data_IF_592276351411
#
_entry.id   IF_592276351411
#
_cell.length_a   1.000
_cell.length_b   1.000
_cell.length_c   1.000
_cell.angle_alpha   90.00
_cell.angle_beta   90.00
_cell.angle_gamma   90.00
#
_symmetry.space_group_name_H-M   'P 1'
#
loop_
_entity.id
_entity.type
_entity.pdbx_description
1 polymer ?
#
# COMPACT_ATOMS: atom_id res chain seq x y z
N UNK A 1 -14.51 18.73 -23.97
CA UNK A 1 -13.67 19.15 -22.67
C UNK A 1 -14.38 20.21 -22.26
N UNK A 2 -14.32 19.86 -21.24
CA UNK A 2 -15.12 21.13 -20.45
C UNK A 2 -14.25 21.20 -19.12
N UNK A 3 -14.56 22.51 -18.55
CA UNK A 3 -13.58 23.33 -17.36
C UNK A 3 -14.19 22.86 -16.11
N UNK A 4 -13.14 22.46 -15.26
CA UNK A 4 -13.18 21.67 -14.02
C UNK A 4 -12.73 23.16 -12.99
N UNK A 5 -13.53 23.21 -12.22
CA UNK A 5 -13.35 24.59 -10.80
C UNK A 5 -12.97 24.19 -10.14
N UNK A 6 -11.34 24.23 -9.06
CA UNK A 6 -11.09 24.04 -7.82
C UNK A 6 -11.29 25.13 -7.17
N UNK A 7 -12.13 25.64 -6.33
CA UNK A 7 -11.89 26.77 -5.56
C UNK A 7 -11.52 26.25 -3.94
N UNK A 8 -10.78 27.00 -3.50
CA UNK A 8 -9.86 26.54 -2.25
C UNK A 8 -11.26 28.12 -1.40
N UNK A 9 -11.68 27.60 -0.31
CA UNK A 9 -12.78 28.34 0.25
C UNK A 9 -11.95 29.34 1.28
N UNK A 10 -11.91 30.46 1.58
CA UNK A 10 -11.30 31.69 2.45
C UNK A 10 -11.01 32.52 2.18
N UNK A 11 -10.69 33.30 3.05
CA UNK A 11 -9.82 35.20 2.77
C UNK A 11 -9.02 34.72 2.78
N UNK A 12 -8.70 35.65 1.44
CA UNK A 12 -7.02 35.25 0.53
C UNK A 12 -6.23 35.60 1.19
N UNK A 13 -6.20 36.58 2.20
CA UNK A 13 -5.19 37.19 3.23
C UNK A 13 -4.32 35.69 4.20
N UNK A 14 -5.65 34.73 4.50
CA UNK A 14 -5.50 33.01 5.47
C UNK A 14 -4.70 32.24 3.96
N UNK A 15 -5.51 31.93 2.80
CA UNK A 15 -4.72 30.93 2.10
C UNK A 15 -3.39 31.46 1.28
N UNK A 16 -2.36 30.29 2.06
CA UNK A 16 -1.04 30.28 1.75
C UNK A 16 -0.82 29.60 0.50
N UNK A 17 -0.24 30.61 -0.43
CA UNK A 17 0.24 30.40 -1.56
C UNK A 17 0.72 28.65 -1.97
N UNK A 18 1.63 28.00 -1.37
CA UNK A 18 1.94 27.02 -1.23
C UNK A 18 0.53 25.64 -0.97
N UNK A 19 -0.34 25.77 -0.62
CA UNK A 19 -1.52 25.18 0.00
C UNK A 19 -2.32 25.71 -2.04
N UNK A 20 -2.41 26.35 -2.01
CA UNK A 20 -3.14 26.56 -3.47
C UNK A 20 -2.42 25.43 -4.74
N UNK A 21 -1.20 25.53 -4.69
CA UNK A 21 -0.17 25.06 -5.39
C UNK A 21 -0.13 23.55 -5.28
N UNK A 22 0.14 23.02 -3.88
CA UNK A 22 -0.51 21.79 -3.85
C UNK A 22 -1.57 21.07 -4.14
N UNK A 23 -2.61 21.80 -3.94
CA UNK A 23 -4.16 21.39 -4.41
C UNK A 23 -4.13 20.90 -5.49
N UNK A 24 -3.62 22.29 -6.28
CA UNK A 24 -3.41 22.62 -8.03
C UNK A 24 -2.39 21.37 -8.62
N UNK A 25 -1.57 20.55 -7.93
CA UNK A 25 -0.64 19.47 -8.27
C UNK A 25 -1.51 18.34 -7.93
N UNK A 26 -2.15 18.43 -6.85
CA UNK A 26 -3.08 17.36 -6.54
C UNK A 26 -3.88 17.11 -7.80
N UNK A 27 -4.78 17.57 -7.36
CA UNK A 27 -5.78 17.74 -9.02
C UNK A 27 -4.94 17.32 -10.46
N UNK A 28 -4.10 17.81 -10.72
CA UNK A 28 -3.47 17.72 -11.96
C UNK A 28 -3.22 16.31 -12.46
N UNK A 29 -2.41 15.30 -10.70
CA UNK A 29 -2.13 14.63 -10.55
C UNK A 29 -2.93 12.95 -10.54
N UNK A 30 -4.52 13.55 -9.81
CA UNK A 30 -5.52 12.94 -10.11
C UNK A 30 -6.56 12.70 -11.30
N UNK A 31 -6.42 14.23 -12.17
CA UNK A 31 -6.91 13.86 -13.97
C UNK A 31 -6.05 13.10 -14.44
N UNK A 32 -4.71 13.31 -14.20
CA UNK A 32 -3.88 11.96 -15.26
C UNK A 32 -3.63 11.03 -14.89
N UNK A 33 -4.10 10.47 -13.58
CA UNK A 33 -4.31 9.50 -13.07
C UNK A 33 -5.04 8.44 -13.90
N UNK A 34 -6.53 9.46 -14.89
CA UNK A 34 -7.63 8.75 -15.56
C UNK A 34 -6.69 7.92 -16.75
N UNK A 35 -7.26 6.89 -17.54
CA UNK A 35 -7.00 6.52 -19.00
C UNK A 35 -7.14 7.25 -19.70
N UNK A 36 -8.22 8.14 -20.01
CA UNK A 36 -8.71 8.74 -21.14
C UNK A 36 -7.96 10.62 -21.29
N UNK A 37 -6.87 10.69 -20.23
CA UNK A 37 -6.15 11.85 -20.35
C UNK A 37 -4.86 11.81 -19.91
N UNK A 38 -4.44 11.88 -20.86
CA UNK A 38 -2.82 11.90 -21.16
C UNK A 38 -2.26 13.54 -21.23
N UNK A 39 -3.45 14.45 -21.67
CA UNK A 39 -3.67 15.72 -21.65
C UNK A 39 -2.32 16.90 -20.64
N UNK A 40 -2.23 18.02 -20.93
CA UNK A 40 -1.89 18.61 -19.92
C UNK A 40 -2.47 19.50 -19.47
N UNK A 41 -3.10 19.55 -18.01
CA UNK A 41 -3.45 20.25 -17.10
C UNK A 41 -3.13 21.62 -17.00
N UNK A 42 -3.93 22.77 -17.99
CA UNK A 42 -3.82 23.90 -18.01
C UNK A 42 -4.40 24.48 -16.85
N UNK A 43 -4.05 25.84 -16.43
CA UNK A 43 -4.17 26.30 -15.74
C UNK A 43 -5.58 27.49 -16.88
N UNK A 44 -6.96 27.92 -16.61
CA UNK A 44 -7.42 28.70 -17.05
C UNK A 44 -7.59 30.26 -16.53
N UNK A 45 -7.25 30.22 -15.35
CA UNK A 45 -7.63 31.51 -14.28
C UNK A 45 -7.79 31.50 -12.82
N UNK A 46 -7.04 32.52 -12.44
CA UNK A 46 -7.62 32.76 -10.82
C UNK A 46 -8.32 34.17 -10.76
N UNK A 47 -9.23 33.90 -9.76
CA UNK A 47 -10.04 35.11 -10.03
C UNK A 47 -10.63 35.61 -7.69
N UNK A 48 -10.64 36.74 -7.91
CA UNK A 48 -10.40 37.62 -6.85
C UNK A 48 -11.67 37.61 -5.58
N UNK A 49 -11.03 36.66 -4.91
CA UNK A 49 -12.15 36.81 -3.99
C UNK A 49 -12.19 35.14 -3.12
N UNK A 50 -11.39 34.06 -3.62
CA UNK A 50 -11.08 32.68 -3.11
C UNK A 50 -10.29 31.73 -5.02
N UNK A 51 -9.38 31.07 -4.20
CA UNK A 51 -8.37 30.57 -5.26
C UNK A 51 -9.02 29.89 -6.59
N UNK A 52 -9.75 30.30 -7.39
CA UNK A 52 -10.31 29.51 -8.62
C UNK A 52 -9.49 29.25 -9.37
N UNK A 53 -9.03 27.68 -9.51
CA UNK A 53 -8.41 27.13 -10.13
C UNK A 53 -9.14 26.03 -11.48
N UNK A 54 -9.01 26.68 -12.31
CA UNK A 54 -9.36 25.85 -13.72
C UNK A 54 -8.93 25.10 -14.35
N UNK A 55 -9.43 23.61 -14.63
CA UNK A 55 -8.46 22.92 -15.34
C UNK A 55 -9.64 22.10 -16.87
N UNK A 56 -8.65 21.55 -18.07
CA UNK A 56 -9.35 21.11 -19.26
C UNK A 56 -9.50 19.72 -18.63
N UNK A 57 -10.85 18.88 -18.66
CA UNK A 57 -10.69 17.75 -18.38
C UNK A 57 -11.67 17.22 -19.76
N UNK A 58 -11.42 15.89 -20.22
CA UNK A 58 -12.57 15.32 -21.12
C UNK A 58 -13.90 14.67 -20.78
N UNK A 59 -15.11 15.01 -21.34
CA UNK A 59 -16.16 14.89 -20.50
C UNK A 59 -16.28 13.45 -19.92
N UNK A 60 -15.87 12.20 -20.59
CA UNK A 60 -15.83 10.89 -20.03
C UNK A 60 -15.15 10.87 -18.21
N UNK A 61 -13.79 11.56 -18.44
CA UNK A 61 -12.93 11.41 -16.95
C UNK A 61 -13.54 12.84 -15.94
N UNK A 62 -14.21 13.62 -16.26
CA UNK A 62 -15.22 14.56 -15.42
C UNK A 62 -16.16 13.75 -14.88
N UNK A 63 -17.44 13.20 -15.55
CA UNK A 63 -18.41 11.66 -15.04
C UNK A 63 -17.86 11.32 -14.44
N UNK A 64 -16.69 10.52 -14.53
CA UNK A 64 -15.52 9.68 -14.19
C UNK A 64 -15.28 10.27 -12.71
N UNK A 65 -14.97 11.19 -12.98
CA UNK A 65 -14.91 11.89 -11.17
C UNK A 65 -15.98 12.40 -10.50
N UNK A 66 -16.44 12.62 -11.04
CA UNK A 66 -18.11 13.16 -10.16
C UNK A 66 -19.06 12.42 -9.74
N UNK A 67 -18.99 11.30 -10.54
CA UNK A 67 -19.97 9.84 -10.08
C UNK A 67 -18.64 9.41 -9.07
N UNK A 68 -17.70 8.96 -8.75
CA UNK A 68 -16.66 8.40 -8.17
C UNK A 68 -16.53 9.34 -6.88
N UNK A 69 -16.71 11.01 -6.97
CA UNK A 69 -16.58 11.24 -5.69
C UNK A 69 -18.27 11.13 -4.93
N UNK A 70 -19.05 11.07 -5.41
CA UNK A 70 -20.41 10.66 -4.79
C UNK A 70 -20.59 9.78 -4.59
N UNK A 71 -19.78 8.54 -5.03
CA UNK A 71 -19.84 7.43 -4.46
C UNK A 71 -19.23 6.92 -3.56
N UNK A 72 -17.57 7.86 -3.37
CA UNK A 72 -17.01 7.70 -1.85
C UNK A 72 -17.78 8.05 -0.60
N UNK A 73 -18.62 9.18 -1.27
CA UNK A 73 -19.14 9.65 0.45
C UNK A 73 -20.58 9.02 0.46
N UNK A 74 -21.07 8.57 0.05
CA UNK A 74 -21.81 7.12 0.09
C UNK A 74 -21.60 5.58 0.51
N UNK A 75 -20.77 5.24 -0.16
CA UNK A 75 -20.51 3.68 0.10
C UNK A 75 -19.14 3.52 1.08
N UNK A 76 -18.42 4.82 1.32
CA UNK A 76 -16.97 4.42 1.69
C UNK A 76 -16.11 3.52 1.02
N UNK A 77 -16.44 3.03 -0.19
CA UNK A 77 -15.41 2.55 -0.61
C UNK A 77 -14.77 2.96 -1.99
N UNK A 78 -13.45 2.45 -2.34
CA UNK A 78 -12.74 2.77 -4.05
C UNK A 78 -14.28 2.60 -5.02
N UNK A 79 -14.76 3.29 -6.17
CA UNK A 79 -15.13 3.08 -6.79
C UNK A 79 -14.74 2.87 -8.13
N UNK A 80 -15.35 1.66 -8.39
CA UNK A 80 -14.99 0.70 -9.79
C UNK A 80 -14.14 1.89 -10.97
N UNK A 81 -13.45 1.46 -11.53
CA UNK A 81 -12.49 2.05 -12.24
C UNK A 81 -11.35 3.24 -11.64
N UNK A 82 -11.68 3.20 -10.41
CA UNK A 82 -10.83 3.95 -9.59
C UNK A 82 -9.69 2.85 -8.91
N UNK A 83 -8.29 3.52 -8.81
CA UNK A 83 -7.30 3.42 -7.96
C UNK A 83 -7.04 4.13 -7.12
N UNK A 84 -6.41 3.15 -5.84
CA UNK A 84 -5.61 4.02 -4.88
C UNK A 84 -5.06 5.80 -4.50
N UNK A 85 -4.50 5.43 -5.93
CA UNK A 85 -3.65 6.50 -5.89
C UNK A 85 -4.20 7.86 -6.61
N UNK A 86 -5.56 7.63 -6.82
CA UNK A 86 -6.57 8.55 -7.51
C UNK A 86 -7.47 9.12 -6.03
N UNK A 87 -7.23 8.25 -5.10
CA UNK A 87 -7.98 8.17 -3.63
C UNK A 87 -7.04 9.08 -2.98
N UNK A 88 -5.77 8.72 -2.78
CA UNK A 88 -4.39 9.51 -2.37
C UNK A 88 -4.43 11.06 -3.09
N UNK A 89 -4.90 11.26 -3.94
CA UNK A 89 -4.82 12.88 -4.77
C UNK A 89 -5.64 13.31 -4.18
N UNK A 90 -7.01 12.96 -4.04
CA UNK A 90 -8.30 13.40 -3.70
C UNK A 90 -8.19 13.63 -2.73
N UNK A 91 -7.63 12.91 -1.49
CA UNK A 91 -7.38 12.82 -0.05
C UNK A 91 -6.42 14.11 0.28
N UNK A 92 -5.22 14.30 -0.89
CA UNK A 92 -4.47 15.70 -0.41
C UNK A 92 -5.40 17.20 -0.84
N UNK A 93 -6.08 17.17 -1.72
CA UNK A 93 -6.95 18.07 -1.87
C UNK A 93 -7.76 18.64 -1.22
N UNK A 94 -8.16 17.48 -0.23
CA UNK A 94 -9.16 17.57 1.03
C UNK A 94 -8.21 18.03 2.63
N UNK A 95 -7.20 17.80 2.48
CA UNK A 95 -6.00 18.06 3.23
C UNK A 95 -5.62 19.54 2.83
N UNK A 96 -5.34 20.10 1.99
CA UNK A 96 -5.11 21.60 1.63
C UNK A 96 -6.09 22.38 1.61
N UNK A 97 -7.62 21.84 1.59
CA UNK A 97 -8.90 22.16 1.78
C UNK A 97 -9.20 22.86 2.82
N UNK A 98 -8.96 21.93 4.25
CA UNK A 98 -8.71 22.18 5.84
C UNK A 98 -7.71 22.76 6.15
N UNK A 99 -6.97 23.13 5.28
CA UNK A 99 -6.42 24.47 5.63
C UNK A 99 -6.83 25.68 5.37
N UNK A 100 -7.80 25.99 4.61
CA UNK A 100 -8.60 26.86 4.59
C UNK A 100 -10.11 26.79 5.34
N UNK A 101 -11.33 27.49 4.44
CA UNK A 101 -12.54 27.25 5.46
C UNK A 101 -12.88 26.02 3.72
N UNK A 102 -11.66 25.21 3.48
CA UNK A 102 -12.58 23.86 2.66
C UNK A 102 -12.50 24.26 1.16
N UNK A 103 -12.65 22.89 0.61
CA UNK A 103 -12.64 23.30 -1.11
C UNK A 103 -14.04 22.77 -1.65
N UNK A 104 -13.92 23.14 -2.81
CA UNK A 104 -15.02 22.83 -3.54
C UNK A 104 -14.60 22.37 -5.02
N UNK A 105 -14.99 21.64 -6.23
CA UNK A 105 -14.80 20.87 -6.94
C UNK A 105 -16.31 21.69 -7.90
N UNK A 106 -16.38 22.49 -9.23
CA UNK A 106 -17.63 22.10 -9.73
C UNK A 106 -17.12 22.39 -10.99
N UNK A 107 -18.68 22.14 -11.75
CA UNK A 107 -18.43 22.07 -13.43
C UNK A 107 -18.96 23.23 -13.81
N UNK A 108 -18.82 23.85 -14.44
CA UNK A 108 -19.85 24.93 -15.25
C UNK A 108 -20.85 25.59 -14.28
N UNK A 109 -20.23 26.10 -12.66
CA UNK A 109 -20.76 26.75 -11.79
C UNK A 109 -22.12 26.24 -11.47
N UNK A 110 -22.61 25.04 -12.15
CA UNK A 110 -24.11 24.54 -11.98
C UNK A 110 -24.08 23.62 -10.70
N UNK A 111 -22.80 22.80 -10.88
CA UNK A 111 -22.62 21.50 -10.07
C UNK A 111 -21.68 21.75 -9.39
N UNK A 112 -22.03 21.80 -7.99
CA UNK A 112 -20.62 21.98 -7.04
C UNK A 112 -20.89 20.62 -6.06
N UNK A 113 -19.20 19.71 -5.95
CA UNK A 113 -19.39 19.42 -4.54
C UNK A 113 -18.39 19.55 -3.70
N UNK A 114 -18.79 19.77 -2.69
CA UNK A 114 -17.87 20.14 -1.75
C UNK A 114 -16.86 19.00 -1.09
N UNK A 115 -15.62 19.55 -0.99
CA UNK A 115 -14.79 18.88 -0.32
C UNK A 115 -14.29 18.81 0.71
N UNK A 116 -15.37 18.69 1.62
CA UNK A 116 -15.33 18.89 3.34
C UNK A 116 -14.72 17.55 4.41
N UNK A 117 -15.26 17.58 5.36
CA UNK A 117 -14.79 16.94 6.46
C UNK A 117 -15.50 15.12 5.92
N UNK A 118 -16.33 15.41 6.12
CA UNK A 118 -17.70 14.16 5.96
C UNK A 118 -16.68 13.16 4.57
N UNK A 119 -16.76 14.22 3.44
CA UNK A 119 -15.94 12.98 2.31
C UNK A 119 -14.48 13.15 2.55
N UNK A 120 -13.62 13.20 3.19
CA UNK A 120 -12.47 13.40 3.65
C UNK A 120 -12.40 12.28 4.85
N UNK A 121 -13.23 11.68 5.90
CA UNK A 121 -13.82 11.07 6.39
C UNK A 121 -14.10 9.49 5.63
N UNK A 122 -14.80 9.65 4.51
CA UNK A 122 -15.41 8.92 3.80
C UNK A 122 -13.91 8.66 2.70
N UNK A 123 -13.32 8.95 2.35
CA UNK A 123 -12.11 8.58 1.92
C UNK A 123 -10.82 7.73 2.83
N UNK A 124 -11.06 8.09 4.00
CA UNK A 124 -9.79 7.45 5.05
C UNK A 124 -10.83 5.88 5.37
N UNK A 125 -12.04 6.09 5.45
CA UNK A 125 -12.32 4.66 5.44
C UNK A 125 -12.30 4.24 4.22
N UNK A 126 -12.44 4.65 2.91
CA UNK A 126 -12.27 3.53 1.56
C UNK A 126 -11.04 3.09 1.55
N UNK A 127 -9.85 4.10 1.80
CA UNK A 127 -8.26 3.70 1.65
C UNK A 127 -8.27 2.79 2.72
N UNK A 128 -8.92 2.70 4.19
CA UNK A 128 -8.50 1.48 5.24
C UNK A 128 -8.97 0.43 5.02
N UNK A 129 -10.87 0.63 4.34
CA UNK A 129 -11.43 -1.08 4.27
C UNK A 129 -10.95 -1.92 3.59
N UNK A 130 -9.58 -1.68 2.28
CA UNK A 130 -9.18 -2.40 1.57
C UNK A 130 -7.08 -2.81 1.73
N UNK A 131 -7.02 -2.55 3.10
CA UNK A 131 -5.77 -3.25 4.01
C UNK A 131 -5.95 -4.57 4.23
N UNK A 132 -7.55 -5.05 4.79
CA UNK A 132 -7.87 -6.06 5.82
C UNK A 132 -8.61 -7.08 4.26
N UNK A 133 -7.59 -8.21 4.37
CA UNK A 133 -7.82 -9.58 3.85
C UNK A 133 -8.06 -11.09 4.24
N UNK A 134 -8.63 -11.86 3.96
CA UNK A 134 -8.16 -13.19 4.20
C UNK A 134 -7.15 -13.59 3.73
N UNK A 135 -5.77 -14.15 4.02
CA UNK A 135 -4.64 -14.47 3.20
C UNK A 135 -3.65 -15.08 4.43
N UNK A 136 -2.79 -15.62 4.02
CA UNK A 136 -1.66 -16.19 4.51
C UNK A 136 0.05 -15.36 4.16
N UNK A 137 0.35 -15.99 5.49
CA UNK A 137 2.27 -15.65 5.22
C UNK A 137 3.06 -16.88 5.49
N UNK A 138 4.59 -16.59 4.86
CA UNK A 138 4.94 -18.29 4.68
C UNK A 138 6.40 -17.56 5.03
N UNK A 139 6.81 -18.10 6.28
CA UNK A 139 7.83 -17.14 7.03
C UNK A 139 8.38 -18.72 7.95
N UNK A 140 9.11 -17.99 8.80
CA UNK A 140 9.76 -18.27 9.95
C UNK A 140 9.47 -17.91 11.03
N UNK A 141 8.68 -18.57 12.13
CA UNK A 141 8.02 -17.97 13.52
C UNK A 141 9.61 -17.81 14.43
N UNK A 142 9.94 -16.79 14.71
CA UNK A 142 11.43 -16.01 15.06
C UNK A 142 11.29 -15.54 16.51
N UNK A 143 9.95 -14.86 16.73
CA UNK A 143 9.60 -14.08 18.39
C UNK A 143 8.44 -14.12 18.66
N UNK A 144 8.57 -14.47 20.48
CA UNK A 144 6.99 -14.29 20.90
C UNK A 144 7.11 -13.35 21.73
N UNK A 145 5.88 -12.83 22.24
CA UNK A 145 5.92 -11.89 23.96
C UNK A 145 4.53 -11.94 23.75
N UNK A 146 4.55 -13.03 25.30
CA UNK A 146 3.46 -13.40 26.31
C UNK A 146 2.79 -12.49 27.36
N UNK A 147 3.92 -11.17 27.24
CA UNK A 147 3.82 -10.61 28.49
C UNK A 147 2.37 -9.79 29.28
N UNK A 148 1.72 -9.61 27.66
CA UNK A 148 0.46 -9.25 27.61
C UNK A 148 -0.65 -10.28 28.05
N UNK A 149 -1.24 -10.10 29.08
CA UNK A 149 -3.00 -11.22 29.45
C UNK A 149 -4.05 -10.77 28.34
N UNK A 150 -3.45 -10.03 27.64
CA UNK A 150 -5.17 -9.17 26.41
C UNK A 150 -4.50 -9.53 24.97
N UNK A 151 -3.24 -9.31 24.49
CA UNK A 151 -3.07 -9.90 23.12
C UNK A 151 -1.85 -10.81 23.20
N UNK A 152 -2.10 -11.76 22.84
CA UNK A 152 -0.87 -12.82 22.56
C UNK A 152 -0.36 -12.74 21.26
N UNK A 153 0.86 -12.31 20.96
CA UNK A 153 1.66 -11.72 20.01
C UNK A 153 2.97 -12.88 19.48
N UNK A 154 3.20 -13.12 18.30
CA UNK A 154 4.56 -13.80 17.89
C UNK A 154 4.67 -12.99 16.37
N UNK A 155 6.28 -12.97 15.72
CA UNK A 155 6.79 -12.71 14.73
C UNK A 155 7.52 -13.74 13.91
N UNK A 156 6.61 -13.31 12.46
CA UNK A 156 6.90 -14.54 11.52
C UNK A 156 8.39 -13.00 10.26
N UNK A 157 8.88 -14.07 10.15
CA UNK A 157 9.51 -13.04 9.09
C UNK A 157 9.41 -13.75 7.93
N UNK A 158 8.74 -13.00 6.83
CA UNK A 158 8.41 -13.42 5.27
C UNK A 158 9.56 -13.88 4.43
N UNK A 159 9.50 -14.71 3.57
CA UNK A 159 10.41 -15.23 3.24
C UNK A 159 10.21 -14.45 2.16
N UNK A 160 9.12 -13.69 1.17
CA UNK A 160 9.51 -12.98 0.09
C UNK A 160 9.72 -11.70 -0.31
N UNK A 161 9.70 -10.58 1.38
CA UNK A 161 10.31 -9.27 1.72
C UNK A 161 10.73 -9.33 2.62
N UNK A 162 11.63 -10.65 3.24
CA UNK A 162 12.16 -10.11 4.47
C UNK A 162 12.07 -9.59 5.90
N UNK A 163 10.37 -9.25 5.57
CA UNK A 163 9.81 -7.82 6.72
C UNK A 163 9.41 -8.88 7.88
N UNK A 164 9.45 -8.66 8.70
CA UNK A 164 8.95 -8.98 10.15
C UNK A 164 7.47 -8.23 10.02
N UNK A 165 6.49 -9.69 10.16
CA UNK A 165 4.78 -9.48 10.10
C UNK A 165 4.36 -10.04 12.02
N UNK A 166 3.53 -9.52 12.49
CA UNK A 166 3.15 -10.00 13.22
C UNK A 166 1.86 -10.57 13.58
N UNK A 167 2.19 -11.62 14.31
CA UNK A 167 0.43 -12.81 14.34
C UNK A 167 0.39 -12.29 15.45
N UNK A 168 -1.16 -11.96 15.64
CA UNK A 168 -1.88 -11.84 17.10
C UNK A 168 -2.64 -13.22 17.13
N UNK A 169 -2.57 -13.86 17.93
CA UNK A 169 -3.64 -15.08 18.31
C UNK A 169 -4.34 -15.13 19.96
N UNK A 170 -5.37 -16.58 19.91
CA UNK A 170 -6.20 -16.42 21.14
C UNK A 170 -4.78 -17.68 22.14
N UNK A 171 -5.41 -17.43 23.62
CA UNK A 171 -4.97 -18.16 24.55
C UNK A 171 -4.86 -19.17 24.36
N UNK A 172 -5.78 -19.84 23.28
CA UNK A 172 -6.29 -21.64 22.68
C UNK A 172 -5.43 -21.99 21.82
N UNK A 173 -5.05 -20.91 21.13
CA UNK A 173 -3.82 -21.04 20.20
C UNK A 173 -2.33 -20.64 20.61
N UNK A 174 -1.94 -21.51 21.93
CA UNK A 174 -0.67 -20.16 22.27
C UNK A 174 0.10 -21.56 22.23
N UNK A 175 -0.21 -22.61 22.37
CA UNK A 175 0.56 -23.92 22.51
C UNK A 175 0.91 -24.80 21.12
N UNK A 176 -0.39 -24.47 20.15
CA UNK A 176 0.11 -24.73 18.80
C UNK A 176 0.88 -23.62 17.87
N UNK A 177 1.17 -22.43 18.82
CA UNK A 177 2.06 -21.82 17.90
C UNK A 177 3.39 -21.58 18.65
N UNK A 178 3.55 -21.74 19.84
CA UNK A 178 4.77 -22.01 20.64
C UNK A 178 5.29 -23.36 20.26
N UNK A 179 4.76 -24.67 19.87
CA UNK A 179 5.16 -25.93 19.29
C UNK A 179 5.99 -25.24 18.01
N UNK A 180 5.45 -24.62 17.30
CA UNK A 180 6.04 -24.31 16.10
C UNK A 180 7.01 -23.00 15.68
N UNK A 181 7.49 -22.30 17.26
CA UNK A 181 8.67 -21.61 16.91
C UNK A 181 9.87 -22.22 16.39
N UNK A 182 10.89 -21.47 15.74
CA UNK A 182 11.54 -21.91 14.89
C UNK A 182 11.35 -22.37 13.95
N UNK A 183 10.61 -22.44 13.27
CA UNK A 183 10.15 -23.30 12.22
C UNK A 183 9.80 -22.22 10.99
N UNK A 184 9.88 -23.24 10.00
CA UNK A 184 9.54 -22.83 8.27
C UNK A 184 7.34 -23.15 9.01
N UNK A 185 7.18 -21.87 8.72
CA UNK A 185 5.31 -22.17 8.65
C UNK A 185 4.58 -21.62 8.06
N UNK A 186 3.28 -21.78 7.40
CA UNK A 186 2.47 -20.91 6.74
C UNK A 186 1.16 -20.41 7.85
N UNK A 187 1.40 -19.56 7.84
CA UNK A 187 0.35 -18.36 9.17
C UNK A 187 -0.52 -18.07 8.11
N UNK A 188 -2.35 -18.91 8.70
CA UNK A 188 -3.48 -18.26 7.49
C UNK A 188 -4.28 -17.42 8.57
N UNK A 189 -4.62 -16.34 8.28
CA UNK A 189 -5.87 -15.38 8.92
C UNK A 189 -6.40 -14.24 8.16
N UNK A 190 -6.81 -13.39 8.99
CA UNK A 190 -7.37 -12.02 8.32
C UNK A 190 -5.78 -11.46 8.56
N UNK A 191 -5.21 -10.33 7.04
CA UNK A 191 -3.89 -9.76 6.99
C UNK A 191 -4.39 -8.38 7.04
N UNK A 192 -3.65 -7.69 7.55
CA UNK A 192 -3.53 -6.61 7.40
C UNK A 192 -2.48 -5.78 7.41
N UNK A 193 -2.27 -5.10 6.08
CA UNK A 193 -1.10 -4.62 5.10
C UNK A 193 -1.12 -3.08 5.20
N UNK A 194 0.21 -2.83 5.59
CA UNK A 194 0.71 -1.20 5.71
C UNK A 194 -0.19 -0.22 4.57
N UNK A 195 -0.66 0.67 5.07
CA UNK A 195 -1.12 1.96 4.01
C UNK A 195 -0.10 2.32 2.99
N UNK A 196 0.85 2.67 2.88
CA UNK A 196 1.81 3.07 2.21
C UNK A 196 2.27 1.99 1.35
N UNK A 197 3.20 1.07 1.96
CA UNK A 197 3.97 -0.07 1.35
C UNK A 197 3.19 -0.80 0.58
N UNK A 198 1.95 -1.53 1.30
CA UNK A 198 1.22 -2.78 0.84
C UNK A 198 2.04 -4.00 1.34
N UNK A 199 2.85 -4.02 1.85
CA UNK A 199 3.65 -4.98 2.50
C UNK A 199 2.09 -5.61 3.65
N UNK A 200 2.85 -6.61 3.86
CA UNK A 200 1.62 -7.19 4.95
C UNK A 200 2.18 -7.29 6.36
N UNK A 201 1.85 -6.62 8.00
CA UNK A 201 2.39 -5.89 9.13
C UNK A 201 1.91 -6.91 10.23
N UNK A 202 0.40 -7.08 9.96
CA UNK A 202 -0.39 -7.86 10.94
C UNK A 202 -1.12 -8.95 10.50
N UNK A 203 -1.10 -10.09 11.19
CA UNK A 203 -2.55 -11.35 10.53
C UNK A 203 -2.94 -11.68 12.39
N UNK A 204 -4.50 -11.36 12.19
CA UNK A 204 -4.73 -12.15 13.09
C UNK A 204 -5.36 -13.97 12.39
N UNK A 205 -4.66 -14.43 13.60
CA UNK A 205 -4.15 -15.93 13.55
C UNK A 205 -5.78 -16.91 13.75
N UNK A 206 -5.75 -17.51 11.93
CA UNK A 206 -6.94 -18.69 12.28
C UNK A 206 -6.36 -19.82 11.97
N UNK A 207 -4.89 -20.26 11.19
CA UNK A 207 -3.94 -21.81 11.55
C UNK A 207 -2.79 -21.43 11.34
N UNK A 208 -2.39 -22.47 11.62
CA UNK A 208 -0.59 -22.41 11.20
C UNK A 208 -0.07 -23.56 11.46
N UNK A 209 0.51 -23.97 9.98
CA UNK A 209 0.72 -25.20 9.11
C UNK A 209 2.72 -25.03 9.24
N UNK A 210 2.86 -26.35 9.80
CA UNK A 210 4.12 -26.52 9.34
C UNK A 210 4.37 -26.89 8.20
N UNK A 211 5.50 -26.38 7.52
CA UNK A 211 5.83 -26.79 6.07
C UNK A 211 7.36 -27.26 5.92
N UNK A 212 7.87 -27.54 5.15
CA UNK A 212 8.68 -28.85 5.50
C UNK A 212 10.26 -27.27 4.84
N UNK A 213 11.03 -27.46 5.49
CA UNK A 213 12.48 -27.14 5.18
C UNK A 213 12.97 -26.90 4.02
N UNK A 214 13.09 -25.65 3.20
CA UNK A 214 13.39 -25.90 1.97
C UNK A 214 14.74 -26.88 2.41
N UNK A 215 14.44 -28.13 2.00
CA UNK A 215 15.82 -29.02 1.95
C UNK A 215 17.14 -28.10 0.22
N UNK A 216 17.83 -27.48 0.85
CA UNK A 216 18.75 -27.13 -0.49
C UNK A 216 19.07 -28.75 -1.03
N UNK A 217 18.10 -28.85 -2.55
CA UNK A 217 18.73 -30.03 -2.48
C UNK A 217 19.71 -29.89 -2.84
N UNK A 218 20.57 -31.13 -2.36
CA UNK A 218 21.50 -31.34 -1.99
C UNK A 218 22.69 -31.03 -2.88
N UNK A 219 23.53 -30.26 -2.53
CA UNK A 219 24.57 -29.35 -3.39
C UNK A 219 25.75 -30.19 -3.81
N UNK A 220 25.27 -31.74 -3.25
CA UNK A 220 25.82 -33.34 -3.98
C UNK A 220 25.53 -32.99 -5.60
N UNK A 221 24.68 -32.93 -5.72
CA UNK A 221 24.59 -32.55 -7.46
C UNK A 221 25.62 -32.18 -8.22
N UNK A 222 26.48 -31.17 -7.92
CA UNK A 222 27.67 -30.04 -8.52
C UNK A 222 28.94 -30.93 -8.54
N UNK A 223 28.97 -31.85 -7.10
CA UNK A 223 30.36 -32.64 -6.92
C UNK A 223 30.37 -33.34 -7.07
N UNK A 224 29.34 -34.46 -7.20
CA UNK A 224 28.95 -36.20 -7.48
C UNK A 224 29.41 -36.58 -9.32
N UNK A 225 29.74 -35.53 -9.76
CA UNK A 225 29.84 -35.85 -11.23
C UNK A 225 31.58 -35.77 -10.96
N UNK A 226 32.11 -34.75 -9.74
CA UNK A 226 33.82 -34.60 -10.59
C UNK A 226 34.68 -36.07 -9.38
N UNK A 227 33.77 -36.79 -9.20
CA UNK A 227 34.47 -38.00 -8.59
C UNK A 227 34.87 -39.18 -8.96
N UNK A 228 35.09 -38.96 -10.86
CA UNK A 228 35.32 -40.20 -11.84
C UNK A 228 36.63 -40.06 -12.46
N UNK A 229 37.01 -38.81 -12.08
CA UNK A 229 38.78 -38.66 -13.13
C UNK A 229 39.57 -37.93 -12.51
N UNK A 230 39.54 -37.97 -11.02
CA UNK A 230 40.73 -37.11 -10.19
C UNK A 230 41.52 -38.21 -9.69
N UNK A 231 42.77 -38.85 -9.84
CA UNK A 231 43.55 -39.78 -9.38
C UNK A 231 43.29 -39.10 -7.30
N UNK A 232 43.15 -40.20 -6.87
CA UNK A 232 43.65 -39.40 -5.07
C UNK A 232 44.31 -38.87 -4.74
N UNK A 233 43.75 -37.51 -4.53
CA UNK A 233 44.85 -35.95 -4.40
C UNK A 233 45.58 -37.04 -3.40
N UNK A 234 45.52 -37.63 -2.78
CA UNK A 234 46.70 -37.96 -1.26
C UNK A 234 47.83 -38.23 -2.22
N UNK A 235 47.64 -39.38 -3.56
CA UNK A 235 48.39 -39.78 -3.91
C UNK A 235 48.83 -39.04 -5.32
N UNK A 236 48.54 -37.87 -5.72
CA UNK A 236 49.24 -36.59 -5.80
C UNK A 236 50.22 -36.31 -5.60
N UNK A 237 50.04 -35.68 -3.78
CA UNK A 237 51.09 -35.03 -3.38
C UNK A 237 52.12 -35.81 -3.06
N UNK A 238 52.15 -37.32 -3.17
CA UNK A 238 53.12 -38.45 -2.70
C UNK A 238 54.12 -38.28 -3.51
N UNK A 239 53.34 -38.05 -5.26
CA UNK A 239 54.38 -38.43 -6.22
C UNK A 239 55.29 -36.75 -6.11
N UNK A 240 54.93 -35.94 -6.24
CA UNK A 240 55.55 -34.63 -6.17
C UNK A 240 56.83 -34.59 -5.09
N UNK A 241 56.53 -35.15 -4.02
CA UNK A 241 57.66 -35.79 -2.87
C UNK A 241 58.37 -36.20 -3.03
N UNK A 242 58.66 -37.42 -4.05
CA UNK A 242 59.62 -38.35 -4.24
C UNK A 242 60.18 -38.13 -5.47
N UNK A 243 60.04 -37.00 -6.35
CA UNK A 243 60.90 -36.04 -7.02
C UNK A 243 62.24 -35.24 -6.35
N UNK A 244 63.44 -35.31 -5.69
CA UNK A 244 63.91 -34.81 -4.97
C UNK A 244 65.19 -36.00 -4.18
#
# INVERSE_FOLDING_TARGET
MQKLELTLNGEIENIEALSVARALESLAKLIQAFPSNSGRVKMSGVRQSSVVTEVLIDDESLHRLYSGIKSISRTCQIPRGWNRQQLRYLREIAKEGQKTNGATLSIKQSDWIPIDADLKEAIEKALSASLVSIGSVTGELNRYNGSDSHELKAWIRDESTDASVKVLFSEIQREDVLSKMHKRVRVRGKVHRNFDTNQIELVHLYGVDVLPDRSLSNGRGIWSEYRQSIEDPVHFIDRLRSVD
#
